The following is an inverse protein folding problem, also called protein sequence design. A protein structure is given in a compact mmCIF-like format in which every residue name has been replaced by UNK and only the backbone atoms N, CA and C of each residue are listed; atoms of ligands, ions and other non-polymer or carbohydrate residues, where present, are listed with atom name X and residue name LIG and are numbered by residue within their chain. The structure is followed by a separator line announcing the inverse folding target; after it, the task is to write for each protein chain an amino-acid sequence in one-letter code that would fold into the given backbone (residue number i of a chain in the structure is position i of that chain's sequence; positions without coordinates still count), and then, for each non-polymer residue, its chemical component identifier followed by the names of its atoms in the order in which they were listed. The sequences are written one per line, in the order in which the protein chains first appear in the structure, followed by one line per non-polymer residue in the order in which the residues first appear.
data_IF_063582778222
#
_entry.id   IF_063582778222
#
_cell.length_a   1.000
_cell.length_b   1.000
_cell.length_c   1.000
_cell.angle_alpha   90.00
_cell.angle_beta   90.00
_cell.angle_gamma   90.00
#
_symmetry.space_group_name_H-M   'P 1'
#
loop_
_entity.id
_entity.type
_entity.pdbx_description
1 polymer ?
#
# COMPACT_ATOMS: atom_id res chain seq x y z
N UNK A 1 2.24 -15.43 30.45
CA UNK A 1 2.31 -14.50 28.86
C UNK A 1 3.68 -13.85 28.44
N UNK A 2 4.06 -14.96 27.67
CA UNK A 2 5.55 -15.04 27.25
C UNK A 2 5.64 -14.17 26.07
N UNK A 3 7.11 -13.40 25.88
CA UNK A 3 7.19 -12.11 25.15
C UNK A 3 7.07 -12.51 23.86
N UNK A 4 7.13 -14.33 23.32
CA UNK A 4 7.20 -14.46 21.89
C UNK A 4 6.09 -14.31 21.14
N UNK A 5 4.94 -14.39 22.01
CA UNK A 5 3.34 -14.13 21.33
C UNK A 5 2.63 -13.51 20.63
N UNK A 6 3.83 -11.99 20.67
CA UNK A 6 3.55 -10.87 19.65
C UNK A 6 4.33 -11.09 18.55
N UNK A 7 5.06 -12.20 18.45
CA UNK A 7 6.04 -11.52 16.97
C UNK A 7 5.86 -12.47 16.08
N UNK A 8 3.97 -12.46 15.74
CA UNK A 8 3.53 -13.29 14.40
C UNK A 8 2.16 -12.03 14.42
N UNK A 9 2.14 -11.34 14.93
CA UNK A 9 0.55 -10.57 15.19
C UNK A 9 1.43 -9.97 13.34
N UNK A 10 -0.49 -10.24 12.42
CA UNK A 10 -1.07 -10.04 11.32
C UNK A 10 -1.10 -8.63 11.50
N UNK A 11 -0.16 -7.28 11.18
CA UNK A 11 0.02 -6.14 10.84
C UNK A 11 -0.74 -5.67 9.73
N UNK A 12 -1.33 -4.26 8.74
CA UNK A 12 -1.67 -3.81 7.81
C UNK A 12 -0.17 -2.28 7.68
N UNK A 13 0.61 -2.25 7.47
CA UNK A 13 1.24 -1.68 6.85
C UNK A 13 1.98 -0.89 5.16
N UNK A 14 2.19 0.45 5.44
CA UNK A 14 2.31 1.15 4.19
C UNK A 14 3.67 0.50 3.63
N UNK A 15 3.95 -0.42 3.06
CA UNK A 15 5.07 -0.37 2.43
C UNK A 15 5.73 -0.77 1.03
N UNK A 16 6.87 -0.21 0.17
CA UNK A 16 7.03 -0.38 -1.04
C UNK A 16 6.87 -1.27 -1.38
N UNK A 17 5.68 -1.50 -2.97
CA UNK A 17 5.03 -2.61 -3.91
C UNK A 17 6.13 -3.56 -4.63
N UNK A 18 7.18 -3.47 -4.51
CA UNK A 18 7.86 -3.97 -5.83
C UNK A 18 8.19 -5.16 -4.82
N UNK A 19 7.74 -6.54 -6.13
CA UNK A 19 7.81 -8.05 -5.16
C UNK A 19 6.34 -8.23 -4.77
N UNK A 20 5.52 -7.48 -4.96
CA UNK A 20 4.39 -7.99 -3.83
C UNK A 20 3.42 -8.97 -4.43
N UNK A 21 3.13 -10.34 -3.71
CA UNK A 21 2.38 -11.08 -4.08
C UNK A 21 0.79 -11.32 -4.35
N UNK A 22 0.35 -9.55 -4.33
CA UNK A 22 -1.16 -9.30 -4.70
C UNK A 22 -1.60 -8.86 -5.98
N UNK A 23 -0.74 -8.87 -7.18
CA UNK A 23 -0.76 -8.41 -8.23
C UNK A 23 -1.10 -6.73 -8.00
N UNK A 24 -0.91 -6.17 -7.47
CA UNK A 24 -0.39 -4.63 -7.43
C UNK A 24 0.65 -4.19 -8.01
N UNK A 25 0.00 -3.07 -8.31
CA UNK A 25 1.32 -2.14 -9.06
C UNK A 25 2.40 -2.01 -8.26
N UNK A 26 4.40 -2.20 -9.09
CA UNK A 26 4.77 -2.03 -8.54
C UNK A 26 5.47 -0.60 -8.24
N UNK A 27 6.57 0.21 -7.69
CA UNK A 27 6.85 1.44 -7.61
C UNK A 27 6.20 2.06 -6.92
N UNK A 28 4.77 1.78 -5.45
CA UNK A 28 4.54 2.68 -5.13
C UNK A 28 3.99 2.58 -3.92
N UNK A 29 3.77 3.31 -3.00
CA UNK A 29 3.41 2.63 -1.54
C UNK A 29 1.95 2.61 -0.95
N UNK A 30 2.27 1.54 -0.56
CA UNK A 30 0.44 0.53 -0.87
C UNK A 30 0.19 -0.05 0.72
N UNK A 31 -0.67 -0.09 1.49
CA UNK A 31 -1.16 -0.64 2.33
C UNK A 31 -1.24 -1.84 2.49
N UNK A 32 -0.45 -3.01 3.40
CA UNK A 32 -0.76 -4.71 2.31
C UNK A 32 -0.53 -5.22 3.99
N UNK A 33 -1.24 -6.79 3.98
CA UNK A 33 -0.96 -7.51 5.11
C UNK A 33 0.34 -7.82 5.35
N UNK A 34 0.65 -7.57 6.40
CA UNK A 34 2.41 -7.73 6.94
C UNK A 34 2.82 -8.77 8.02
N UNK A 35 3.33 -9.46 8.36
CA UNK A 35 4.14 -9.92 9.94
C UNK A 35 5.09 -9.87 9.95
N UNK A 36 5.52 -9.17 11.59
CA UNK A 36 6.93 -8.97 12.49
C UNK A 36 7.19 -9.58 13.22
N UNK A 37 8.33 -10.06 12.95
CA UNK A 37 8.50 -10.41 14.45
C UNK A 37 9.24 -9.66 15.63
N UNK A 38 8.61 -8.33 15.13
CA UNK A 38 9.22 -7.29 16.37
C UNK A 38 10.76 -6.50 16.01
N UNK A 39 11.69 -7.40 14.77
CA UNK A 39 12.80 -6.43 15.01
C UNK A 39 13.13 -5.26 13.97
N UNK A 40 12.10 -4.92 13.16
CA UNK A 40 12.23 -3.75 12.70
C UNK A 40 11.52 -4.07 10.92
N UNK A 41 11.62 -5.61 10.51
CA UNK A 41 11.51 -6.28 9.22
C UNK A 41 10.11 -6.37 9.15
N UNK A 42 9.32 -7.17 8.33
CA UNK A 42 8.68 -7.73 7.58
C UNK A 42 8.38 -8.42 6.99
N UNK A 43 7.61 -8.96 6.46
CA UNK A 43 7.24 -10.63 5.31
C UNK A 43 5.41 -9.81 4.66
N UNK A 44 5.62 -10.07 3.80
CA UNK A 44 4.15 -9.87 3.13
C UNK A 44 3.52 -11.19 3.14
N UNK A 45 2.39 -11.08 3.87
CA UNK A 45 1.04 -12.49 3.78
C UNK A 45 0.79 -13.18 2.43
N UNK A 46 1.42 -14.33 2.27
CA UNK A 46 1.12 -14.71 0.80
C UNK A 46 -0.55 -15.61 0.84
N UNK A 47 -1.04 -16.17 2.10
CA UNK A 47 -1.91 -16.60 1.84
C UNK A 47 -3.32 -15.55 2.09
N UNK A 48 -3.50 -14.80 1.47
CA UNK A 48 -4.70 -13.62 1.50
C UNK A 48 -5.58 -13.91 0.35
N UNK A 49 -7.33 -14.55 0.53
CA UNK A 49 -7.92 -14.44 -0.42
C UNK A 49 -8.30 -13.41 -1.00
N UNK A 50 -8.02 -12.98 -2.46
CA UNK A 50 -8.48 -11.64 -3.17
C UNK A 50 -10.04 -12.06 -4.04
N UNK A 51 -10.98 -11.76 -3.38
CA UNK A 51 -12.12 -12.08 -4.43
C UNK A 51 -12.39 -11.27 -5.23
N UNK A 52 -13.34 -11.09 -5.87
CA UNK A 52 -13.93 -9.88 -7.09
C UNK A 52 -14.14 -8.68 -6.53
N UNK A 53 -14.76 -8.71 -5.56
CA UNK A 53 -15.47 -7.49 -4.41
C UNK A 53 -13.78 -6.83 -3.92
N UNK A 54 -12.86 -7.10 -3.28
CA UNK A 54 -11.91 -6.87 -3.07
C UNK A 54 -11.14 -6.45 -3.86
N UNK A 55 -10.91 -7.07 -5.26
CA UNK A 55 -9.66 -6.46 -6.42
C UNK A 55 -10.50 -5.34 -7.09
N UNK A 56 -11.57 -5.15 -7.17
CA UNK A 56 -12.03 -4.17 -7.27
C UNK A 56 -12.03 -2.59 -6.68
N UNK A 57 -12.28 -2.82 -5.37
CA UNK A 57 -11.93 -1.57 -4.36
C UNK A 57 -10.40 -1.52 -4.19
N UNK A 58 -9.65 -2.61 -4.46
CA UNK A 58 -7.97 -2.59 -4.11
C UNK A 58 -7.44 -1.52 -5.71
N UNK A 59 -7.87 -1.72 -6.92
CA UNK A 59 -7.59 -1.43 -8.50
C UNK A 59 -8.49 0.21 -8.04
N UNK A 60 -9.30 0.21 -7.51
CA UNK A 60 -9.60 2.09 -7.13
C UNK A 60 -8.83 2.75 -6.54
N UNK A 61 -8.02 2.41 -5.48
CA UNK A 61 -7.24 2.77 -4.67
C UNK A 61 -5.65 2.87 -5.65
N UNK A 62 -5.67 1.40 -6.01
CA UNK A 62 -4.04 1.79 -6.98
C UNK A 62 -3.83 3.02 -8.12
N UNK A 63 -5.27 2.95 -8.87
CA UNK A 63 -5.34 3.57 -9.64
C UNK A 63 -5.37 5.32 -9.35
N UNK A 64 -5.94 5.84 -8.00
CA UNK A 64 -5.60 7.35 -7.43
C UNK A 64 -4.40 7.03 -6.84
N UNK A 65 -3.69 6.01 -6.63
CA UNK A 65 -1.94 6.18 -6.28
C UNK A 65 -1.52 6.52 -7.01
N UNK A 66 -1.45 5.60 -8.30
CA UNK A 66 -0.97 6.13 -9.81
C UNK A 66 -1.16 7.48 -10.03
N UNK A 67 -2.19 8.02 -9.98
CA UNK A 67 -2.51 9.42 -10.47
C UNK A 67 -1.40 10.30 -9.58
N UNK A 68 -1.28 9.83 -8.59
CA UNK A 68 -0.74 10.94 -7.73
C UNK A 68 0.81 10.77 -7.85
N UNK A 69 1.14 9.68 -8.13
CA UNK A 69 2.64 9.56 -8.24
C UNK A 69 2.86 10.27 -9.59
N UNK A 70 2.08 10.01 -10.59
CA UNK A 70 2.37 11.10 -11.45
C UNK A 70 2.27 12.73 -11.25
N UNK A 71 1.54 13.28 -10.63
CA UNK A 71 1.20 14.49 -10.01
C UNK A 71 2.88 14.68 -9.71
N UNK A 72 3.31 13.96 -8.58
CA UNK A 72 4.58 14.18 -8.58
C UNK A 72 5.87 13.82 -8.61
N UNK A 73 5.53 13.39 -9.84
CA UNK A 73 6.66 12.84 -11.04
C UNK A 73 8.01 14.07 -11.21
N UNK A 74 7.99 15.17 -10.67
CA UNK A 74 8.96 16.33 -10.46
C UNK A 74 9.59 16.62 -9.07
N UNK A 75 9.13 15.55 -8.51
CA UNK A 75 9.80 15.03 -7.03
C UNK A 75 10.41 13.91 -6.74
N UNK A 76 9.83 13.10 -7.57
CA UNK A 76 10.54 11.37 -8.11
C UNK A 76 11.88 10.85 -8.72
N UNK A 77 12.18 12.35 -9.41
CA UNK A 77 12.79 11.69 -10.83
C UNK A 77 12.09 11.13 -11.80
N UNK A 78 11.20 11.12 -12.13
CA UNK A 78 10.28 10.30 -13.09
C UNK A 78 9.87 11.64 -14.31
N UNK A 79 10.31 12.55 -14.06
CA UNK A 79 9.89 13.77 -15.15
C UNK A 79 8.84 14.93 -14.76
N UNK A 80 8.17 15.23 -15.34
CA UNK A 80 7.24 16.25 -15.27
C UNK A 80 5.99 15.65 -14.85
N UNK A 81 5.43 16.47 -13.94
CA UNK A 81 4.10 16.69 -13.43
C UNK A 81 2.69 16.29 -14.16
N UNK A 82 1.94 15.61 -14.32
CA UNK A 82 0.85 15.99 -14.60
C UNK A 82 -0.55 15.29 -13.34
N UNK A 83 -1.10 16.15 -12.93
CA UNK A 83 -2.53 15.77 -11.56
C UNK A 83 -3.41 16.18 -12.82
N UNK A 84 -3.95 14.76 -12.33
CA UNK A 84 -5.02 14.21 -12.46
C UNK A 84 -6.09 13.31 -11.52
N UNK A 85 -6.32 14.24 -10.41
CA UNK A 85 -6.84 13.90 -9.41
C UNK A 85 -8.17 13.94 -9.02
N UNK A 86 -8.98 13.13 -8.51
CA UNK A 86 -10.25 13.90 -7.93
C UNK A 86 -10.22 15.30 -6.45
N UNK A 87 -11.58 15.64 -6.51
CA UNK A 87 -11.19 16.76 -6.20
C UNK A 87 -11.34 16.72 -4.43
N UNK A 88 -11.40 15.36 -3.80
CA UNK A 88 -11.33 15.55 -2.57
C UNK A 88 -11.72 14.08 -1.96
N UNK A 89 -10.02 13.46 -1.78
CA UNK A 89 -10.12 11.82 -1.02
C UNK A 89 -9.27 11.85 0.19
N UNK A 90 -9.19 13.04 0.66
CA UNK A 90 -9.23 13.59 2.37
C UNK A 90 -9.73 12.59 3.23
N UNK A 91 -9.43 12.15 3.98
CA UNK A 91 -10.01 11.04 5.10
C UNK A 91 -10.84 12.40 5.88
N UNK A 92 -12.65 12.35 6.42
CA UNK A 92 -12.50 12.97 7.22
C UNK A 92 -12.18 13.42 8.78
N UNK A 93 -11.42 14.59 9.42
CA UNK A 93 -11.06 14.78 10.10
C UNK A 93 -9.58 14.96 10.50
N UNK A 94 -8.84 14.75 8.98
CA UNK A 94 -8.00 15.26 8.80
C UNK A 94 -7.49 16.83 8.51
N UNK A 95 -6.33 17.56 8.56
CA UNK A 95 -5.89 18.80 8.80
C UNK A 95 -4.72 18.83 7.71
#
# INVERSE_FOLDING_TARGET
MSPVDNANSNNVLYVYTNGNPYGIAEDIVFSMPCRSDGNGDYELVKDVIIDDFLRERLKKTEAELLAEKRCVAHLTGEGNAYCDLPEDTMLPGEM
#
